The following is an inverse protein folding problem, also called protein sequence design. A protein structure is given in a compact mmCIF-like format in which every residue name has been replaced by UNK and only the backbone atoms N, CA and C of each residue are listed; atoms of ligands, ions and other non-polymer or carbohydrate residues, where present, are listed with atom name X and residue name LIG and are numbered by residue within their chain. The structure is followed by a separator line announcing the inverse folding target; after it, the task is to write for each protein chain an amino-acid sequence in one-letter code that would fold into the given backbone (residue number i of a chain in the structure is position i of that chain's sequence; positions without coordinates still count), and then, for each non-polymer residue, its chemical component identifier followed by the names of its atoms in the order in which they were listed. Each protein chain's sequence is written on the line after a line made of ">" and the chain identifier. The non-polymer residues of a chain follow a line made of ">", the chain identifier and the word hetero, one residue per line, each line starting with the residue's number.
data_IF_520557557965
#
_entry.id   IF_520557557965
#
_cell.length_a   1.000
_cell.length_b   1.000
_cell.length_c   1.000
_cell.angle_alpha   90.00
_cell.angle_beta   90.00
_cell.angle_gamma   90.00
#
_symmetry.space_group_name_H-M   'P 1'
#
loop_
_entity.id
_entity.type
_entity.pdbx_description
1 polymer ?
#
# COMPACT_ATOMS: atom_id res chain seq x y z
N UNK A 1 19.40 -16.23 -4.64
CA UNK A 1 18.63 -16.32 -3.62
C UNK A 1 17.93 -14.09 -3.67
N UNK A 2 16.84 -13.84 -3.98
CA UNK A 2 16.45 -13.08 -4.06
C UNK A 2 16.36 -12.27 -2.96
N UNK A 3 16.97 -10.97 -2.11
CA UNK A 3 16.91 -10.57 -1.07
C UNK A 3 15.23 -10.26 -0.70
N UNK A 4 14.41 -10.59 -0.22
CA UNK A 4 12.86 -10.15 0.06
C UNK A 4 13.96 -8.76 0.75
N UNK A 5 12.67 -7.84 -0.34
CA UNK A 5 13.38 -6.04 0.31
C UNK A 5 12.91 -5.90 1.78
N UNK A 6 13.49 -5.50 2.66
CA UNK A 6 12.54 -5.60 4.06
C UNK A 6 11.86 -4.40 3.73
N UNK A 7 10.34 -4.38 4.71
CA UNK A 7 9.77 -3.18 4.63
C UNK A 7 10.34 -2.33 5.54
N UNK A 8 11.16 -2.45 6.22
CA UNK A 8 11.39 -1.40 7.13
C UNK A 8 12.22 -0.04 6.36
N UNK A 9 12.27 0.01 5.34
CA UNK A 9 12.97 1.17 4.08
C UNK A 9 11.85 2.02 4.13
N UNK A 10 12.22 3.23 4.14
CA UNK A 10 11.20 4.52 3.63
C UNK A 10 11.13 4.30 2.45
N UNK A 11 9.98 4.11 2.01
CA UNK A 11 9.29 4.02 0.84
C UNK A 11 8.50 5.17 -0.04
N UNK A 12 7.49 4.52 -0.61
CA UNK A 12 6.86 6.48 -1.04
C UNK A 12 5.47 6.65 -0.51
N UNK A 13 5.11 5.09 0.16
CA UNK A 13 3.73 5.34 1.43
C UNK A 13 4.47 5.66 2.69
N UNK A 14 5.36 5.41 2.82
CA UNK A 14 6.02 6.69 4.56
C UNK A 14 5.27 7.63 4.95
N UNK A 15 5.20 8.76 4.04
CA UNK A 15 5.02 9.67 4.18
C UNK A 15 3.38 9.61 4.25
N UNK A 16 2.59 9.67 3.88
CA UNK A 16 1.15 9.24 3.92
C UNK A 16 0.77 8.68 4.78
N UNK A 17 1.42 7.49 5.65
CA UNK A 17 1.90 6.82 6.37
C UNK A 17 1.48 7.02 8.11
N UNK A 18 2.71 8.26 7.71
CA UNK A 18 3.39 8.96 8.98
C UNK A 18 2.12 10.17 9.19
N UNK A 19 1.17 10.49 8.05
CA UNK A 19 0.39 11.66 8.25
C UNK A 19 -1.02 11.18 8.40
N UNK A 20 -1.04 9.95 8.14
CA UNK A 20 -2.32 9.33 8.75
C UNK A 20 -1.77 8.76 10.56
N UNK A 21 -0.56 8.13 10.77
CA UNK A 21 -0.74 8.08 11.79
C UNK A 21 -0.82 8.44 13.22
N UNK A 22 -0.09 10.18 12.16
CA UNK A 22 -0.51 11.26 13.84
C UNK A 22 -1.76 11.92 13.23
N UNK A 23 -2.16 12.19 12.36
CA UNK A 23 -3.39 12.79 12.18
C UNK A 23 -3.17 14.20 12.10
N UNK A 24 -2.63 14.56 11.80
CA UNK A 24 -2.21 15.86 11.41
C UNK A 24 -1.83 16.70 10.25
N UNK A 25 -2.12 17.52 9.83
CA UNK A 25 -2.18 18.50 8.51
C UNK A 25 -0.52 18.50 8.01
N UNK A 26 0.14 18.99 9.52
CA UNK A 26 1.88 18.98 8.87
C UNK A 26 2.79 18.51 9.91
N UNK A 27 4.03 18.32 9.69
CA UNK A 27 5.10 17.42 10.60
C UNK A 27 5.91 17.72 10.92
N UNK A 28 6.67 17.99 11.62
CA UNK A 28 8.21 18.70 12.12
C UNK A 28 9.15 18.47 11.10
N UNK A 29 9.64 18.63 10.28
CA UNK A 29 10.88 18.41 9.59
C UNK A 29 12.04 17.42 10.69
N UNK A 30 12.32 17.73 11.81
CA UNK A 30 13.08 17.18 12.68
C UNK A 30 12.52 15.74 12.94
N UNK A 31 10.94 15.53 13.61
CA UNK A 31 10.65 14.41 13.66
C UNK A 31 10.27 13.44 12.47
N UNK A 32 9.86 13.89 11.17
CA UNK A 32 10.23 13.48 10.06
C UNK A 32 12.01 12.39 9.78
N UNK A 33 13.03 13.24 10.05
CA UNK A 33 14.25 13.19 9.83
C UNK A 33 14.23 11.65 11.14
N UNK A 34 14.14 12.13 11.97
CA UNK A 34 14.16 10.87 12.74
C UNK A 34 13.60 9.76 13.26
N UNK A 35 12.18 9.51 12.62
CA UNK A 35 11.32 8.55 12.14
C UNK A 35 12.30 7.95 11.05
N UNK A 36 12.98 8.63 10.08
CA UNK A 36 12.96 7.94 8.84
C UNK A 36 15.03 7.67 9.29
N UNK A 37 15.34 7.85 10.39
CA UNK A 37 16.59 7.62 11.05
C UNK A 37 16.54 6.02 11.63
N UNK A 38 14.96 6.01 12.20
CA UNK A 38 14.63 4.99 12.77
C UNK A 38 14.38 3.86 11.87
N UNK A 39 14.18 4.29 10.73
CA UNK A 39 13.65 3.45 9.57
C UNK A 39 14.78 3.22 8.59
N UNK A 40 16.20 3.35 9.05
CA UNK A 40 17.28 2.69 8.63
C UNK A 40 17.94 4.24 7.64
N UNK A 41 17.23 5.33 7.14
CA UNK A 41 17.78 6.14 6.76
C UNK A 41 18.65 7.52 7.21
N UNK A 42 19.97 7.50 6.33
CA UNK A 42 20.59 8.68 7.08
C UNK A 42 20.09 10.24 7.30
N UNK A 43 20.10 10.57 8.00
CA UNK A 43 19.79 12.36 7.97
C UNK A 43 20.00 12.72 6.54
N UNK A 44 21.43 12.97 6.65
CA UNK A 44 21.55 13.83 5.42
C UNK A 44 20.42 13.17 3.82
N UNK A 45 20.02 11.89 3.85
CA UNK A 45 19.30 10.61 2.89
C UNK A 45 17.70 11.24 3.50
N UNK A 46 17.49 11.28 4.14
CA UNK A 46 15.93 12.21 4.87
C UNK A 46 15.81 13.48 4.12
N UNK A 47 16.88 14.38 4.84
CA UNK A 47 17.16 15.66 4.29
C UNK A 47 16.60 15.83 2.57
N UNK A 48 17.38 15.24 1.79
CA UNK A 48 17.49 14.87 0.47
C UNK A 48 16.28 14.31 -0.01
N UNK A 49 15.24 13.67 0.96
CA UNK A 49 14.21 12.78 0.42
C UNK A 49 13.06 13.96 0.55
N UNK A 50 12.82 14.73 1.79
CA UNK A 50 11.94 15.72 1.52
C UNK A 50 11.99 17.05 0.49
N UNK A 51 13.43 17.10 0.52
CA UNK A 51 13.59 18.21 -0.51
C UNK A 51 13.05 18.01 -2.16
N UNK A 52 13.13 16.32 -2.36
CA UNK A 52 12.82 15.73 -3.47
C UNK A 52 11.13 15.70 -3.31
N UNK A 53 10.82 15.19 -2.60
CA UNK A 53 9.14 15.08 -1.89
C UNK A 53 8.49 16.82 -1.97
N UNK A 54 9.15 18.06 -1.92
CA UNK A 54 8.62 19.19 -2.45
C UNK A 54 8.75 19.44 -3.39
N UNK A 55 10.15 19.31 -4.29
CA UNK A 55 10.49 19.06 -5.50
C UNK A 55 9.03 18.48 -6.73
N UNK A 56 9.07 17.56 -6.40
CA UNK A 56 8.22 16.63 -7.06
C UNK A 56 6.80 17.04 -6.56
N UNK A 57 6.33 18.10 -5.86
CA UNK A 57 4.83 18.65 -5.70
C UNK A 57 3.96 17.64 -4.17
N UNK A 58 5.25 16.32 -4.17
CA UNK A 58 4.19 15.73 -2.83
C UNK A 58 4.10 16.18 -1.42
N UNK A 59 4.92 17.15 -1.25
CA UNK A 59 4.82 17.87 0.21
C UNK A 59 4.74 19.47 -0.26
N UNK A 60 4.28 20.19 0.87
CA UNK A 60 5.08 21.98 0.87
C UNK A 60 5.37 22.23 2.30
N UNK A 61 6.17 22.74 2.14
CA UNK A 61 7.27 22.64 3.27
C UNK A 61 6.56 24.52 4.05
N UNK A 62 6.01 24.71 5.41
CA UNK A 62 5.63 26.02 5.70
C UNK A 62 7.22 26.06 6.75
N UNK A 63 7.72 27.80 7.03
CA UNK A 63 8.61 28.02 7.99
C UNK A 63 7.53 28.28 9.26
N UNK A 64 8.26 27.34 10.39
CA UNK A 64 7.41 27.61 11.61
C UNK A 64 8.69 28.11 12.42
N UNK A 65 8.82 29.49 12.92
CA UNK A 65 10.23 29.59 13.43
C UNK A 65 11.66 29.56 12.91
N UNK A 66 12.01 28.58 13.73
CA UNK A 66 13.82 28.09 13.15
C UNK A 66 13.22 26.66 12.63
N UNK A 67 12.25 26.04 12.87
CA UNK A 67 11.93 24.70 12.53
C UNK A 67 11.66 24.83 10.51
N UNK A 68 11.34 23.53 9.94
CA UNK A 68 10.66 23.76 8.90
C UNK A 68 9.36 22.57 8.76
N UNK A 69 8.06 22.58 8.47
CA UNK A 69 7.56 22.29 8.74
C UNK A 69 7.08 21.10 7.01
N UNK A 70 6.38 20.10 7.28
CA UNK A 70 5.65 19.91 5.89
C UNK A 70 4.18 19.19 5.73
N UNK A 71 3.49 19.58 5.00
CA UNK A 71 2.12 19.16 4.53
C UNK A 71 2.11 18.29 3.65
N UNK A 72 1.14 17.56 3.81
CA UNK A 72 0.72 16.50 2.01
C UNK A 72 0.54 17.56 1.44
N UNK A 73 0.62 17.43 -0.49
CA UNK A 73 0.04 18.13 -0.96
C UNK A 73 -0.61 17.93 -2.02
N UNK A 74 -2.05 18.48 -2.21
CA UNK A 74 -2.84 18.18 -3.58
C UNK A 74 -3.13 16.46 -3.85
N UNK A 75 -2.75 16.29 -5.20
CA UNK A 75 -2.57 15.20 -6.01
C UNK A 75 -2.50 13.79 -5.26
N UNK A 76 -1.25 13.87 -4.18
CA UNK A 76 -0.97 12.76 -3.14
C UNK A 76 -1.55 12.62 -2.21
N UNK A 77 -2.29 13.17 -1.44
CA UNK A 77 -3.23 13.84 -0.26
C UNK A 77 -4.74 13.19 -0.89
N UNK A 78 -5.10 13.57 -2.24
CA UNK A 78 -6.40 12.81 -2.83
C UNK A 78 -5.77 11.52 -2.79
N UNK A 79 -4.77 11.07 -3.26
CA UNK A 79 -4.30 9.01 -3.44
C UNK A 79 -4.99 7.96 -2.13
N UNK A 80 -3.66 9.39 -0.97
CA UNK A 80 -4.01 8.48 0.27
C UNK A 80 -5.55 8.78 0.89
N UNK A 81 -5.77 9.42 0.82
CA UNK A 81 -7.85 9.30 1.23
C UNK A 81 -8.44 8.21 0.51
N UNK A 82 -7.91 7.90 -1.04
CA UNK A 82 -8.56 6.89 -1.99
C UNK A 82 -8.15 5.37 -1.76
N UNK A 83 -6.95 5.17 -0.77
CA UNK A 83 -6.74 4.32 -0.31
C UNK A 83 -7.03 3.79 0.53
N UNK A 84 -7.50 4.35 1.87
CA UNK A 84 -8.59 4.07 3.24
C UNK A 84 -9.70 3.12 2.54
N UNK A 85 -10.57 4.07 1.76
CA UNK A 85 -11.90 3.18 0.86
C UNK A 85 -11.42 1.61 0.17
N UNK A 86 -10.29 1.74 -0.50
CA UNK A 86 -9.86 0.42 -0.94
C UNK A 86 -9.24 -1.06 -0.46
N UNK A 87 -9.09 -0.36 1.52
CA UNK A 87 -9.41 -1.37 2.34
C UNK A 87 -10.28 -2.26 2.55
N UNK A 88 -11.75 -1.81 2.51
CA UNK A 88 -12.67 -1.56 2.84
C UNK A 88 -14.11 -2.85 2.06
N UNK A 89 -13.66 -2.26 0.67
CA UNK A 89 -14.37 -3.09 0.38
C UNK A 89 -14.28 -4.27 -0.99
N UNK A 90 -14.13 -5.61 -0.44
CA UNK A 90 -14.18 -6.56 -1.43
C UNK A 90 -15.52 -6.75 -2.45
N UNK A 91 -14.95 -6.74 -3.44
CA UNK A 91 -16.01 -7.04 -4.71
C UNK A 91 -17.02 -8.20 -4.08
N UNK A 92 -18.18 -8.38 -4.52
CA UNK A 92 -19.07 -9.82 -4.31
C UNK A 92 -19.50 -9.92 -5.34
N UNK A 93 -19.36 -11.87 -5.84
CA UNK A 93 -19.33 -12.21 -7.32
C UNK A 93 -21.09 -11.71 -7.77
N UNK A 94 -20.92 -11.11 -9.26
CA UNK A 94 -22.01 -10.59 -9.84
C UNK A 94 -22.61 -11.50 -10.52
N UNK A 95 -22.41 -12.91 -10.62
CA UNK A 95 -22.65 -13.97 -11.70
C UNK A 95 -21.62 -13.63 -13.49
N UNK A 96 -20.55 -12.48 -13.57
CA UNK A 96 -20.16 -12.09 -14.97
C UNK A 96 -18.91 -11.46 -14.62
N UNK A 97 -17.97 -11.85 -15.47
CA UNK A 97 -17.10 -11.15 -16.03
C UNK A 97 -17.23 -9.77 -16.54
N UNK A 98 -16.43 -8.90 -16.69
CA UNK A 98 -16.42 -8.16 -18.59
C UNK A 98 -15.42 -8.59 -19.03
N UNK A 99 -15.18 -8.68 -20.35
CA UNK A 99 -14.75 -9.52 -21.58
C UNK A 99 -14.85 -8.32 -22.28
N UNK A 100 -13.09 -8.58 -22.79
CA UNK A 100 -12.52 -7.96 -24.17
C UNK A 100 -11.98 -8.74 -24.98
N UNK A 101 -12.19 -9.15 -26.14
CA UNK A 101 -11.96 -9.69 -27.23
C UNK A 101 -10.89 -8.81 -28.21
N UNK A 102 -9.80 -9.64 -28.24
CA UNK A 102 -8.60 -8.27 -29.23
C UNK A 102 -7.88 -9.56 -30.52
N UNK A 103 -8.12 -8.97 -31.77
CA UNK A 103 -7.34 -9.21 -32.69
C UNK A 103 -6.71 -8.53 -33.33
N UNK A 104 -4.75 -8.32 -32.45
CA UNK A 104 -4.28 -7.33 -33.09
C UNK A 104 -2.99 -8.31 -34.08
N UNK A 105 -2.89 -7.27 -35.45
CA UNK A 105 -1.97 -8.87 -35.94
C UNK A 105 -0.44 -8.03 -35.51
N UNK A 106 0.58 -9.22 -35.69
CA UNK A 106 1.56 -9.01 -34.85
C UNK A 106 2.52 -8.13 -35.65
N UNK A 107 1.84 -7.40 -37.21
CA UNK A 107 2.83 -6.37 -37.55
C UNK A 107 2.93 -5.09 -36.54
N UNK A 108 1.21 -4.95 -35.43
CA UNK A 108 1.34 -3.81 -34.67
C UNK A 108 1.48 -4.21 -33.01
N UNK A 109 2.34 -5.16 -32.86
CA UNK A 109 2.54 -6.10 -31.52
C UNK A 109 2.93 -4.81 -30.13
N UNK A 110 3.42 -3.33 -30.55
CA UNK A 110 3.72 -2.34 -29.83
C UNK A 110 2.32 -1.91 -29.35
N UNK A 111 1.21 -2.20 -30.43
CA UNK A 111 -0.21 -1.87 -30.00
C UNK A 111 -0.90 -3.06 -28.90
N UNK A 112 -0.63 -3.88 -29.12
CA UNK A 112 -0.97 -5.01 -28.47
C UNK A 112 -0.65 -5.36 -26.80
N UNK A 113 0.87 -4.64 -26.82
CA UNK A 113 1.66 -4.83 -25.54
C UNK A 113 1.16 -3.42 -24.70
N UNK A 114 0.72 -2.60 -25.65
CA UNK A 114 0.11 -1.16 -24.55
C UNK A 114 -0.83 -1.50 -23.83
N UNK A 115 -1.89 -1.93 -24.93
CA UNK A 115 -3.35 -2.47 -24.66
C UNK A 115 -3.44 -3.41 -23.26
N UNK A 116 -2.23 -4.69 -23.49
CA UNK A 116 -2.27 -5.66 -22.09
C UNK A 116 -1.77 -5.08 -21.07
N UNK A 117 -0.62 -4.04 -21.36
CA UNK A 117 0.04 -3.66 -20.17
C UNK A 117 -0.88 -2.53 -19.41
N UNK A 118 -1.84 -2.00 -20.04
CA UNK A 118 -2.92 -0.69 -19.90
C UNK A 118 -3.97 -1.36 -18.89
N UNK A 119 -4.41 -2.79 -19.52
CA UNK A 119 -5.43 -3.30 -19.01
C UNK A 119 -5.18 -3.96 -17.38
N UNK A 120 -3.69 -4.74 -17.86
CA UNK A 120 -3.36 -5.74 -16.49
C UNK A 120 -2.94 -4.38 -15.55
N UNK A 121 -2.45 -2.73 -15.44
CA UNK A 121 -2.75 -1.43 -14.89
C UNK A 121 -3.88 -1.52 -14.49
N UNK A 122 -4.87 -1.99 -14.56
CA UNK A 122 -6.57 -1.33 -14.39
C UNK A 122 -6.86 -2.81 -13.85
N UNK A 123 -6.05 -4.10 -13.50
CA UNK A 123 -6.35 -5.22 -12.84
C UNK A 123 -7.26 -6.36 -13.27
N UNK A 124 -7.22 -6.04 -14.88
CA UNK A 124 -7.38 -6.71 -15.90
C UNK A 124 -6.54 -7.94 -15.61
N UNK A 125 -7.10 -8.91 -16.34
CA UNK A 125 -6.38 -10.44 -16.38
C UNK A 125 -6.24 -10.80 -18.02
N UNK A 126 -5.43 -12.18 -18.57
CA UNK A 126 -5.48 -13.04 -19.36
C UNK A 126 -5.68 -14.31 -19.32
N UNK A 127 -7.00 -14.92 -19.48
CA UNK A 127 -6.63 -16.66 -19.31
C UNK A 127 -5.91 -17.24 -20.56
N UNK A 128 -5.94 -16.04 -21.79
CA UNK A 128 -5.56 -17.01 -23.25
C UNK A 128 -5.42 -15.67 -23.80
N UNK A 129 -4.31 -15.91 -25.05
CA UNK A 129 -3.97 -15.23 -26.04
C UNK A 129 -5.45 -14.26 -26.48
N UNK A 130 -5.34 -12.93 -26.76
CA UNK A 130 -6.49 -12.39 -27.72
C UNK A 130 -7.84 -12.11 -26.56
N UNK A 131 -7.60 -12.44 -25.32
CA UNK A 131 -8.85 -12.91 -24.18
C UNK A 131 -8.91 -12.01 -23.18
N UNK A 132 -9.67 -10.62 -22.86
CA UNK A 132 -8.99 -9.84 -21.54
C UNK A 132 -10.10 -10.44 -20.48
N UNK A 133 -10.13 -10.28 -19.21
CA UNK A 133 -11.13 -10.35 -18.03
C UNK A 133 -11.07 -9.16 -17.26
N UNK A 134 -11.83 -9.19 -16.31
CA UNK A 134 -12.20 -7.99 -15.74
C UNK A 134 -13.09 -7.93 -15.03
N UNK A 135 -13.13 -7.61 -13.32
CA UNK A 135 -14.47 -7.22 -12.40
C UNK A 135 -15.23 -6.17 -12.79
N UNK A 136 -14.42 -4.95 -13.30
CA UNK A 136 -15.25 -3.64 -13.89
C UNK A 136 -15.32 -3.73 -15.30
N UNK A 137 -16.44 -2.59 -16.07
CA UNK A 137 -16.06 -2.07 -17.25
C UNK A 137 -14.78 -2.08 -17.71
N UNK A 138 -13.92 -2.23 -18.51
CA UNK A 138 -13.30 -1.41 -19.10
C UNK A 138 -12.48 0.10 -19.31
N UNK A 139 -11.64 0.83 -19.04
CA UNK A 139 -11.32 1.87 -19.49
C UNK A 139 -11.43 1.66 -20.92
N UNK A 140 -11.17 3.52 -21.23
CA UNK A 140 -10.93 4.26 -22.49
C UNK A 140 -9.83 2.92 -23.51
N UNK A 141 -8.75 2.33 -22.67
CA UNK A 141 -7.75 1.82 -23.53
C UNK A 141 -8.26 0.19 -23.76
N UNK A 142 -9.85 0.28 -24.01
CA UNK A 142 -10.72 -0.79 -24.71
C UNK A 142 -11.17 0.09 -25.97
N UNK A 143 -11.11 1.08 -25.90
CA UNK A 143 -11.54 1.84 -27.44
C UNK A 143 -10.53 1.67 -28.76
N UNK A 144 -10.02 0.56 -28.62
CA UNK A 144 -9.18 0.12 -29.73
C UNK A 144 -9.51 -0.16 -31.02
N UNK A 145 -8.91 -0.05 -32.67
CA UNK A 145 -9.53 -0.73 -33.15
C UNK A 145 -8.78 -2.55 -33.37
N UNK A 146 -9.71 -3.88 -33.59
CA UNK A 146 -9.54 -4.86 -33.16
C UNK A 146 -10.23 -5.33 -31.70
N UNK A 147 -10.55 -4.57 -31.21
CA UNK A 147 -11.38 -4.50 -30.11
C UNK A 147 -12.73 -5.21 -30.04
N UNK A 148 -12.87 -5.41 -28.99
CA UNK A 148 -14.46 -6.20 -28.82
C UNK A 148 -14.82 -6.02 -26.84
N UNK A 149 -15.04 -5.13 -26.42
CA UNK A 149 -16.11 -4.71 -25.15
C UNK A 149 -17.32 -6.18 -25.22
N UNK A 150 -17.38 -6.67 -24.12
CA UNK A 150 -18.63 -7.24 -23.58
C UNK A 150 -18.86 -7.55 -22.16
N UNK A 151 -19.75 -8.29 -22.11
CA UNK A 151 -19.60 -9.22 -20.58
C UNK A 151 -20.28 -10.92 -20.94
N UNK A 152 -19.27 -11.48 -20.00
CA UNK A 152 -19.28 -13.31 -19.97
C UNK A 152 -20.68 -12.95 -18.29
N UNK A 153 -21.55 -13.61 -18.77
CA UNK A 153 -22.36 -14.25 -17.82
C UNK A 153 -22.00 -15.76 -17.68
N UNK A 154 -21.47 -16.23 -16.17
CA UNK A 154 -20.90 -18.05 -16.09
C UNK A 154 -21.31 -17.81 -14.91
N UNK A 155 -21.52 -19.41 -14.72
CA UNK A 155 -21.91 -20.08 -12.93
C UNK A 155 -20.12 -19.93 -12.24
N UNK A 156 -20.56 -20.39 -11.16
CA UNK A 156 -19.17 -20.17 -10.18
C UNK A 156 -18.21 -21.30 -10.40
N UNK A 157 -18.78 -22.72 -10.94
CA UNK A 157 -17.59 -23.24 -11.04
C UNK A 157 -16.80 -22.71 -12.63
N UNK A 158 -17.21 -22.48 -13.64
CA UNK A 158 -16.97 -21.65 -14.77
C UNK A 158 -15.82 -20.30 -13.94
N UNK A 159 -16.87 -19.44 -13.60
CA UNK A 159 -15.94 -18.57 -12.73
C UNK A 159 -14.61 -18.67 -12.15
N UNK A 160 -14.42 -19.71 -10.78
CA UNK A 160 -13.26 -20.43 -10.68
C UNK A 160 -11.95 -20.60 -11.17
N UNK A 161 -12.78 -21.35 -12.23
CA UNK A 161 -11.75 -21.63 -13.26
C UNK A 161 -11.10 -21.04 -14.20
N UNK A 162 -11.81 -19.83 -14.84
CA UNK A 162 -11.15 -19.29 -15.43
C UNK A 162 -10.96 -17.64 -14.43
N UNK A 163 -10.80 -17.72 -13.27
CA UNK A 163 -10.02 -17.08 -12.47
C UNK A 163 -9.05 -17.52 -12.54
N UNK A 164 -8.86 -18.83 -11.91
CA UNK A 164 -7.36 -19.74 -11.84
C UNK A 164 -6.50 -19.59 -13.28
N UNK A 165 -7.09 -19.30 -14.01
CA UNK A 165 -6.17 -19.44 -15.44
C UNK A 165 -5.60 -18.25 -16.01
N UNK A 166 -6.84 -16.97 -15.14
CA UNK A 166 -6.18 -15.70 -15.82
C UNK A 166 -5.64 -14.70 -14.91
N UNK A 167 -5.86 -14.66 -13.33
CA UNK A 167 -4.86 -14.56 -12.65
C UNK A 167 -3.61 -15.09 -11.81
N UNK A 168 -2.41 -14.70 -11.68
CA UNK A 168 -1.58 -15.87 -10.84
C UNK A 168 -1.66 -15.57 -9.15
N UNK A 169 -3.01 -17.12 -8.93
CA UNK A 169 -3.63 -16.74 -8.06
C UNK A 169 -2.25 -17.27 -6.89
N UNK A 170 -1.55 -18.61 -7.52
CA UNK A 170 -0.78 -19.13 -6.23
C UNK A 170 0.22 -18.46 -6.38
N UNK A 171 0.91 -17.21 -7.07
CA UNK A 171 1.62 -16.28 -6.38
C UNK A 171 1.15 -15.54 -5.31
N UNK A 172 0.01 -14.49 -5.66
CA UNK A 172 -0.51 -14.34 -4.65
C UNK A 172 -0.97 -14.34 -3.11
N UNK A 173 -1.35 -16.35 -3.91
CA UNK A 173 -1.55 -17.01 -2.36
C UNK A 173 -0.21 -16.96 -1.39
N UNK A 174 0.98 -17.21 -2.08
CA UNK A 174 2.17 -17.44 -1.63
C UNK A 174 3.04 -15.78 -1.09
N UNK A 175 2.74 -14.18 -1.70
CA UNK A 175 2.68 -13.19 -1.08
C UNK A 175 1.58 -13.30 0.47
N UNK A 176 0.75 -13.33 0.42
CA UNK A 176 -0.36 -13.26 1.45
C UNK A 176 0.13 -14.25 2.47
N UNK A 177 0.77 -15.44 2.26
CA UNK A 177 1.54 -16.22 3.42
C UNK A 177 2.81 -15.70 4.00
N UNK A 178 3.51 -15.23 2.80
CA UNK A 178 4.73 -14.53 3.36
C UNK A 178 4.71 -13.42 4.42
N UNK A 179 3.29 -12.72 4.15
CA UNK A 179 2.91 -11.55 4.39
C UNK A 179 2.90 -11.99 6.23
N UNK A 180 1.83 -12.94 6.27
CA UNK A 180 1.26 -13.74 7.29
C UNK A 180 2.39 -14.16 8.27
N UNK A 181 3.43 -14.39 7.93
CA UNK A 181 4.77 -15.07 8.54
C UNK A 181 5.35 -13.39 9.06
N UNK A 182 5.43 -12.64 8.45
CA UNK A 182 6.27 -11.84 8.55
C UNK A 182 5.50 -10.50 9.72
N UNK A 183 4.00 -10.67 9.42
CA UNK A 183 3.00 -9.84 10.41
C UNK A 183 3.32 -10.27 11.64
N UNK A 184 3.38 -11.73 11.91
CA UNK A 184 3.69 -12.27 13.65
C UNK A 184 4.75 -12.14 13.83
N UNK A 185 6.20 -11.95 12.97
CA UNK A 185 7.26 -11.54 13.71
C UNK A 185 7.49 -10.02 14.25
N UNK A 186 6.31 -9.19 13.55
CA UNK A 186 6.25 -7.63 13.70
C UNK A 186 5.69 -7.67 15.04
N UNK A 187 4.70 -8.65 15.08
CA UNK A 187 3.51 -8.63 16.65
C UNK A 187 4.53 -9.24 17.63
N UNK A 188 5.23 -10.19 17.37
CA UNK A 188 5.98 -10.61 18.65
C UNK A 188 6.80 -9.82 18.62
N UNK A 189 7.87 -9.17 18.13
CA UNK A 189 8.71 -7.90 18.35
C UNK A 189 8.25 -6.79 19.28
N UNK A 190 6.85 -6.46 18.64
CA UNK A 190 5.88 -5.05 19.46
C UNK A 190 5.31 -5.70 20.60
N UNK A 191 5.16 -6.87 20.96
CA UNK A 191 4.65 -7.36 22.49
C UNK A 191 5.82 -7.38 23.06
N UNK A 192 7.40 -7.47 22.83
CA UNK A 192 8.39 -7.43 23.74
C UNK A 192 8.63 -6.08 23.74
N UNK A 193 8.00 -4.88 23.23
CA UNK A 193 8.32 -3.66 23.96
C UNK A 193 7.40 -3.29 24.58
N UNK A 194 8.37 -3.10 25.92
CA UNK A 194 7.86 -2.23 27.50
C UNK A 194 6.68 -1.12 27.36
N UNK A 195 5.46 -1.56 27.55
CA UNK A 195 4.48 -0.49 27.14
C UNK A 195 4.52 0.55 28.25
N UNK A 196 5.19 0.54 29.30
CA UNK A 196 5.67 1.75 30.45
C UNK A 196 6.79 2.62 29.92
N UNK A 197 8.07 1.83 28.86
CA UNK A 197 9.25 2.35 28.17
C UNK A 197 8.59 3.55 27.59
N UNK A 198 8.86 5.01 27.88
CA UNK A 198 8.77 6.23 27.18
C UNK A 198 9.92 6.66 27.04
N UNK A 199 10.89 5.98 27.18
CA UNK A 199 12.33 6.17 26.07
C UNK A 199 12.46 6.70 24.80
N UNK A 200 12.98 7.52 24.31
CA UNK A 200 12.96 7.70 23.05
C UNK A 200 13.21 6.68 21.83
N UNK A 201 13.81 5.66 22.12
CA UNK A 201 14.07 4.58 21.32
C UNK A 201 13.21 3.94 21.59
N UNK A 202 12.60 3.77 22.45
CA UNK A 202 11.35 2.49 22.98
C UNK A 202 9.94 3.38 21.99
N UNK A 203 9.87 4.74 21.71
CA UNK A 203 9.09 5.36 21.15
C UNK A 203 9.11 5.34 19.68
N UNK A 204 10.56 5.38 19.06
CA UNK A 204 10.49 4.84 17.74
C UNK A 204 10.38 3.56 17.42
N UNK A 205 10.65 2.58 18.24
CA UNK A 205 10.28 1.38 17.83
C UNK A 205 8.77 1.15 17.69
N UNK A 206 7.89 1.58 18.65
CA UNK A 206 6.61 1.53 18.18
C UNK A 206 6.14 2.22 16.79
N UNK A 207 6.77 3.38 16.75
CA UNK A 207 6.22 4.03 15.68
C UNK A 207 6.79 3.10 14.36
N UNK A 208 8.29 2.34 13.81
CA UNK A 208 8.53 1.87 13.29
C UNK A 208 7.91 0.71 12.93
N UNK A 209 7.41 -0.40 14.18
CA UNK A 209 6.42 -1.40 14.30
C UNK A 209 4.99 -0.76 13.42
N UNK A 210 4.52 -0.14 14.01
CA UNK A 210 2.97 0.49 13.02
C UNK A 210 3.40 0.55 11.84
N UNK A 211 4.58 1.51 11.41
CA UNK A 211 4.70 1.54 9.73
C UNK A 211 4.94 0.18 9.15
N UNK A 212 6.24 -0.49 9.86
CA UNK A 212 6.35 -2.10 9.53
C UNK A 212 4.98 -2.61 8.73
N UNK A 213 4.20 -3.27 9.67
CA UNK A 213 3.15 -3.65 9.42
C UNK A 213 2.20 -2.69 8.27
N UNK A 214 1.83 -1.80 8.47
CA UNK A 214 0.89 -1.05 7.54
C UNK A 214 1.67 -0.83 6.38
N UNK A 215 2.85 -0.71 5.88
CA UNK A 215 3.55 -0.66 4.86
C UNK A 215 3.66 -1.94 4.24
N UNK A 216 3.85 -3.01 5.06
CA UNK A 216 3.71 -4.43 4.12
C UNK A 216 2.71 -4.97 3.50
N UNK A 217 1.53 -4.81 4.69
CA UNK A 217 0.01 -4.89 3.96
C UNK A 217 -0.33 -4.21 2.87
N UNK A 218 -0.30 -2.52 3.23
CA UNK A 218 -0.73 -1.86 1.75
C UNK A 218 0.35 -2.33 0.41
N UNK A 219 1.59 -2.36 0.25
CA UNK A 219 2.38 -3.23 -0.58
C UNK A 219 1.62 -4.23 -1.29
N UNK A 220 1.24 -5.81 -0.44
CA UNK A 220 0.54 -7.09 -1.25
C UNK A 220 -0.95 -6.66 -1.33
N UNK A 221 -1.26 -5.98 -0.35
CA UNK A 221 -2.94 -5.41 -0.85
C UNK A 221 -2.78 -5.11 -2.35
N UNK A 222 -2.11 -4.14 -2.76
CA UNK A 222 -1.72 -3.45 -4.02
C UNK A 222 -1.39 -4.08 -5.22
N UNK A 223 -0.78 -5.56 -4.71
CA UNK A 223 -0.35 -6.17 -5.87
C UNK A 223 -1.39 -7.75 -6.19
N UNK A 224 -2.28 -7.57 -5.37
CA UNK A 224 -3.20 -8.46 -5.17
C UNK A 224 -4.79 -8.53 -6.14
N UNK A 225 -5.11 -9.51 -6.62
CA UNK A 225 -5.87 -9.54 -7.73
C UNK A 225 -7.42 -8.90 -6.81
N UNK A 226 -8.15 -7.84 -7.02
CA UNK A 226 -8.88 -7.48 -6.90
C UNK A 226 -10.26 -8.18 -7.02
N UNK A 227 -10.38 -9.97 -6.63
CA UNK A 227 -11.60 -10.69 -6.55
C UNK A 227 -12.31 -10.96 -5.66
N UNK A 228 -13.43 -11.72 -5.78
CA UNK A 228 -14.65 -11.61 -5.12
C UNK A 228 -14.12 -13.66 -4.45
N UNK A 229 -14.25 -13.44 -2.56
CA UNK A 229 -14.10 -14.52 -2.56
C UNK A 229 -14.66 -15.54 -2.93
N UNK A 230 -15.68 -15.68 -3.22
CA UNK A 230 -16.79 -16.95 -3.82
C UNK A 230 -15.97 -17.36 -5.46
N UNK A 231 -14.93 -16.82 -6.07
CA UNK A 231 -14.44 -17.05 -7.19
C UNK A 231 -12.77 -17.60 -6.99
N UNK A 232 -12.27 -17.49 -6.16
CA UNK A 232 -10.90 -17.89 -5.37
C UNK A 232 -11.08 -19.59 -4.57
N UNK A 233 -9.64 -20.26 -5.18
CA UNK A 233 -9.80 -21.78 -5.05
C UNK A 233 -9.90 -21.47 -3.20
N UNK A 234 -10.57 -22.71 -2.87
CA UNK A 234 -11.18 -23.04 -1.22
C UNK A 234 -9.72 -22.94 0.00
N UNK A 235 -8.49 -23.48 -0.98
CA UNK A 235 -7.68 -23.11 -0.40
C UNK A 235 -6.90 -21.66 -0.05
N UNK A 236 -7.12 -20.40 -1.05
CA UNK A 236 -6.58 -19.56 -1.40
C UNK A 236 -6.72 -18.57 0.12
N UNK A 237 -5.87 -18.10 0.87
CA UNK A 237 -5.54 -17.78 1.91
C UNK A 237 -6.26 -15.95 2.51
N UNK A 238 -7.37 -15.67 1.90
CA UNK A 238 -7.79 -14.45 2.25
C UNK A 238 -8.48 -13.88 3.53
N UNK A 239 -8.64 -15.32 4.12
CA UNK A 239 -9.05 -15.02 5.45
C UNK A 239 -8.16 -14.99 6.74
N UNK A 240 -6.54 -15.14 6.35
CA UNK A 240 -5.55 -14.90 7.14
C UNK A 240 -5.16 -13.47 7.54
N UNK A 241 -5.25 -12.99 5.94
CA UNK A 241 -4.87 -11.54 6.13
C UNK A 241 -5.67 -10.48 6.84
N UNK A 242 -6.98 -11.07 6.40
CA UNK A 242 -8.43 -10.17 7.27
C UNK A 242 -7.99 -10.78 8.90
N UNK A 243 -7.99 -11.47 9.09
CA UNK A 243 -7.88 -12.05 10.68
C UNK A 243 -6.29 -11.57 11.34
N UNK A 244 -5.48 -11.10 10.53
CA UNK A 244 -4.14 -10.63 11.50
C UNK A 244 -4.18 -8.77 11.12
N UNK A 245 -5.04 -8.62 10.08
CA UNK A 245 -5.40 -7.11 10.29
C UNK A 245 -6.07 -6.94 11.42
N UNK A 246 -7.26 -7.54 11.38
CA UNK A 246 -7.68 -7.11 12.28
C UNK A 246 -7.47 -7.35 14.11
N UNK A 247 -6.60 -8.53 14.19
CA UNK A 247 -6.02 -8.45 15.23
C UNK A 247 -4.82 -7.37 16.00
N UNK A 248 -3.76 -6.95 14.61
CA UNK A 248 -2.83 -6.16 14.89
C UNK A 248 -3.15 -4.19 14.41
N UNK A 249 -3.77 -4.76 14.06
CA UNK A 249 -4.55 -3.16 13.31
C UNK A 249 -4.49 -2.12 14.32
N UNK A 250 -5.18 -2.08 15.12
CA UNK A 250 -5.50 -1.25 16.17
C UNK A 250 -4.74 -1.20 17.30
N UNK A 251 -4.50 -1.97 18.00
CA UNK A 251 -3.68 -2.21 18.87
C UNK A 251 -2.53 -1.48 18.71
N UNK A 252 -1.51 -2.10 17.29
CA UNK A 252 -0.01 -1.11 16.84
C UNK A 252 -0.59 0.54 16.22
N UNK A 253 -1.30 0.70 15.83
CA UNK A 253 -1.92 2.13 15.18
C UNK A 253 -1.77 2.47 16.53
N UNK A 254 -2.85 2.40 17.41
CA UNK A 254 -2.95 3.25 18.83
C UNK A 254 -1.66 3.53 19.47
N UNK A 255 -0.64 2.47 19.61
CA UNK A 255 0.32 2.64 20.06
C UNK A 255 1.68 3.33 19.27
N UNK A 256 1.40 3.28 18.15
CA UNK A 256 2.43 4.16 17.13
C UNK A 256 2.21 5.28 17.20
N UNK A 257 0.35 5.98 17.20
CA UNK A 257 -0.02 7.07 16.94
C UNK A 257 0.24 7.57 18.61
N UNK A 258 -0.21 7.04 19.89
CA UNK A 258 0.58 7.21 21.16
C UNK A 258 1.97 7.80 21.20
N UNK A 259 2.79 7.21 20.46
CA UNK A 259 4.80 7.19 20.66
C UNK A 259 4.46 8.45 19.80
N UNK A 260 3.94 8.27 18.62
CA UNK A 260 4.68 9.10 17.76
C UNK A 260 3.85 11.45 18.41
N UNK A 261 2.56 10.87 18.96
CA UNK A 261 1.99 11.79 19.49
C UNK A 261 2.95 12.79 20.35
N UNK A 262 3.56 11.58 21.82
CA UNK A 262 4.87 12.07 22.30
C UNK A 262 5.94 12.57 21.69
N UNK A 263 6.61 11.89 21.08
CA UNK A 263 7.92 12.09 20.58
C UNK A 263 8.22 13.46 19.87
N UNK A 264 6.41 14.33 19.01
CA UNK A 264 6.26 15.67 18.43
C UNK A 264 6.45 16.42 19.84
N UNK A 265 5.77 16.21 20.80
CA UNK A 265 5.21 17.18 22.18
C UNK A 265 7.42 17.43 22.31
N UNK A 266 8.37 16.27 22.40
CA UNK A 266 9.55 16.11 22.92
C UNK A 266 10.23 17.41 21.86
N UNK A 267 10.55 17.33 20.78
CA UNK A 267 10.90 17.65 19.57
C UNK A 267 10.17 18.96 19.35
N UNK A 268 9.11 19.91 20.36
CA UNK A 268 8.68 20.73 20.26
C UNK A 268 9.12 21.63 21.64
N UNK A 269 9.82 20.93 22.74
CA UNK A 269 10.00 21.19 23.79
C UNK A 269 11.31 21.46 24.14
N UNK A 270 12.09 20.69 23.06
CA UNK A 270 13.38 20.86 22.79
C UNK A 270 13.45 22.41 22.28
N UNK A 271 13.11 22.19 20.86
CA UNK A 271 12.99 23.75 20.17
C UNK A 271 13.01 24.93 20.82
N UNK A 272 12.02 25.03 22.20
CA UNK A 272 11.60 25.90 23.10
C UNK A 272 13.05 26.13 24.09
N UNK A 273 13.53 25.33 24.39
CA UNK A 273 14.94 25.45 25.64
C UNK A 273 15.73 26.09 24.94
N UNK A 274 15.83 25.86 23.50
CA UNK A 274 17.11 26.53 22.67
C UNK A 274 16.95 27.54 22.73
N UNK A 275 15.91 28.37 22.88
CA UNK A 275 15.65 30.13 22.63
C UNK A 275 15.83 30.71 24.59
N UNK A 276 16.67 30.04 25.19
CA UNK A 276 16.97 30.65 26.83
C UNK A 276 18.22 30.88 27.08
#
# INVERSE_FOLDING_TARGET
>A
MAHASHPSAVGRGTLAFLYGLCEVEELPGSYLVEVFGALNMSASGARSYLARAVADGRLVSHRRGRQTAYALNGTFLRRYRTIEHRFISQPNWEGRFHIVIYDIPETRRSERDALRAAAFADGWASPRPGVLLGMRPPGGWAECAGCCAGRLDVDLAAARDLAARAWPLDEAAQKIRRLAAHLEDVKDRWRDLDASDDSRPALLARVVSAHDMLSSATYVWGTLPALPAQILPADYPHDVLARISAELAGPLMESGSRASARLRREIGRASCRERV
#
